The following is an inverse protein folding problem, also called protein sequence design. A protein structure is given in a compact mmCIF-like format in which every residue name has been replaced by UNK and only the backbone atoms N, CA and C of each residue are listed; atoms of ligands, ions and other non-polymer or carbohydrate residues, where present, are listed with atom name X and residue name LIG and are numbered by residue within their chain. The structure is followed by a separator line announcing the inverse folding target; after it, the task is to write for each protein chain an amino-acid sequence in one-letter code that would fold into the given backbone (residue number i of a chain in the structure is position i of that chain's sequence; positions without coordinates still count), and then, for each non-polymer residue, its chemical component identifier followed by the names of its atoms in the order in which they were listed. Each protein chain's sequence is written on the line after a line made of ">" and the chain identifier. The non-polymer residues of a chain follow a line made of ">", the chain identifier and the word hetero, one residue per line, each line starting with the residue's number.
data_IF_152759697084
#
_entry.id   IF_152759697084
#
_cell.length_a   1.000
_cell.length_b   1.000
_cell.length_c   1.000
_cell.angle_alpha   90.00
_cell.angle_beta   90.00
_cell.angle_gamma   90.00
#
_symmetry.space_group_name_H-M   'P 1'
#
loop_
_entity.id
_entity.type
_entity.pdbx_description
1 polymer ?
#
# COMPACT_ATOMS: atom_id res chain seq x y z
N UNK A 1 44.22 19.00 -6.30
CA UNK A 1 42.63 19.35 -6.96
C UNK A 1 41.99 18.08 -7.13
N UNK A 2 42.85 16.92 -7.80
CA UNK A 2 41.94 15.59 -7.96
C UNK A 2 41.10 15.01 -6.57
N UNK A 3 41.77 15.09 -5.27
CA UNK A 3 41.50 14.53 -4.63
C UNK A 3 39.76 15.39 -3.53
N UNK A 4 39.83 16.53 -3.75
CA UNK A 4 38.25 17.33 -3.97
C UNK A 4 37.34 17.28 -4.82
N UNK A 5 38.05 17.10 -5.95
CA UNK A 5 37.03 16.27 -6.83
C UNK A 5 36.35 14.99 -6.72
N UNK A 6 36.66 13.83 -6.31
CA UNK A 6 36.70 12.50 -6.02
C UNK A 6 35.64 12.44 -4.72
N UNK A 7 35.81 13.08 -3.73
CA UNK A 7 35.03 13.86 -2.20
C UNK A 7 34.05 14.46 -3.03
N UNK A 8 33.60 15.06 -3.61
CA UNK A 8 32.38 15.63 -4.41
C UNK A 8 31.84 14.93 -5.20
N UNK A 9 32.12 13.79 -6.10
CA UNK A 9 31.34 12.60 -6.45
C UNK A 9 30.93 11.73 -5.62
N UNK A 10 31.91 11.19 -4.87
CA UNK A 10 31.08 10.43 -3.37
C UNK A 10 29.58 10.78 -2.67
N UNK A 11 29.64 12.29 -2.43
CA UNK A 11 28.48 12.52 -2.14
C UNK A 11 27.60 13.06 -2.36
N UNK A 12 27.41 13.12 -3.72
CA UNK A 12 26.66 13.40 -4.89
C UNK A 12 25.73 11.52 -4.87
N UNK A 13 26.97 10.79 -5.41
CA UNK A 13 26.16 9.06 -5.01
C UNK A 13 25.38 9.09 -3.56
N UNK A 14 25.77 9.59 -3.08
CA UNK A 14 25.12 9.25 -1.55
C UNK A 14 23.55 9.73 -1.67
N UNK A 15 23.86 11.43 -1.50
CA UNK A 15 22.52 12.06 -1.79
C UNK A 15 21.45 11.20 -3.11
N UNK A 16 21.77 10.99 -3.67
CA UNK A 16 21.15 10.21 -4.99
C UNK A 16 20.19 8.83 -4.49
N UNK A 17 21.24 7.68 -3.91
CA UNK A 17 20.93 7.19 -2.94
C UNK A 17 19.58 6.89 -2.09
N UNK A 18 19.75 8.37 -1.06
CA UNK A 18 18.94 8.58 -0.19
C UNK A 18 17.19 9.24 -0.61
N UNK A 19 17.81 9.46 -1.43
CA UNK A 19 16.49 10.61 -2.30
C UNK A 19 15.94 10.10 -2.97
N UNK A 20 16.10 8.64 -3.94
CA UNK A 20 15.66 7.59 -3.89
C UNK A 20 14.78 6.51 -3.12
N UNK A 21 15.67 6.08 -1.82
CA UNK A 21 14.90 5.74 -1.09
C UNK A 21 14.22 6.31 -0.22
N UNK A 22 13.86 7.48 -0.10
CA UNK A 22 13.17 8.19 0.53
C UNK A 22 11.64 8.61 -0.38
N UNK A 23 12.35 9.15 -1.35
CA UNK A 23 10.91 8.69 -3.19
C UNK A 23 10.02 7.55 -3.01
N UNK A 24 10.69 6.42 -3.00
CA UNK A 24 10.49 5.24 -2.88
C UNK A 24 9.71 4.90 -1.36
N UNK A 25 10.36 5.10 -0.10
CA UNK A 25 9.01 5.09 1.05
C UNK A 25 8.09 6.26 0.85
N UNK A 26 8.12 7.20 0.26
CA UNK A 26 6.85 8.09 0.12
C UNK A 26 5.37 7.65 -0.88
N UNK A 27 6.08 6.76 -2.07
CA UNK A 27 5.17 6.09 -2.68
C UNK A 27 4.34 4.62 -2.21
N UNK A 28 5.04 3.93 -1.15
CA UNK A 28 4.71 2.46 -0.49
C UNK A 28 3.67 3.15 0.65
N UNK A 29 3.73 4.49 1.01
CA UNK A 29 2.57 4.95 2.36
C UNK A 29 2.20 5.41 1.58
N UNK A 30 1.91 6.26 0.31
CA UNK A 30 0.87 6.74 -0.50
C UNK A 30 0.22 5.42 -1.00
N UNK A 31 0.49 4.30 -1.59
CA UNK A 31 -0.47 2.88 -1.83
C UNK A 31 -0.94 2.67 -0.75
N UNK A 32 -0.35 2.28 0.30
CA UNK A 32 -0.92 1.64 1.88
C UNK A 32 -1.85 2.38 1.97
N UNK A 33 -2.08 3.96 2.35
CA UNK A 33 -3.13 4.72 2.17
C UNK A 33 -4.35 4.59 1.66
N UNK A 34 -3.81 4.37 0.14
CA UNK A 34 -5.04 4.13 -0.89
C UNK A 34 -5.37 3.16 -0.61
N UNK A 35 -4.80 1.75 -0.91
CA UNK A 35 -5.58 0.47 -0.43
C UNK A 35 -6.78 0.52 1.18
N UNK A 36 -6.34 0.63 2.02
CA UNK A 36 -6.42 0.69 2.84
C UNK A 36 -7.84 1.82 3.03
N UNK A 37 -8.01 3.47 1.94
CA UNK A 37 -9.17 3.88 2.28
C UNK A 37 -10.25 3.29 1.31
N UNK A 38 -9.75 2.75 -0.12
CA UNK A 38 -10.74 2.00 -0.80
C UNK A 38 -11.66 0.53 -0.35
N UNK A 39 -10.47 -0.30 0.41
CA UNK A 39 -11.13 -1.06 0.92
C UNK A 39 -12.15 -0.59 2.56
N UNK A 40 -11.68 0.59 2.89
CA UNK A 40 -13.25 0.53 3.52
C UNK A 40 -14.47 0.99 2.94
N UNK A 41 -14.46 1.11 1.55
CA UNK A 41 -15.47 1.59 0.81
C UNK A 41 -16.65 0.13 0.56
N UNK A 42 -15.94 -1.06 0.92
CA UNK A 42 -16.67 -1.68 0.92
C UNK A 42 -17.87 -2.01 1.67
N UNK A 43 -19.12 -2.36 1.14
CA UNK A 43 -20.14 -2.57 2.00
C UNK A 43 -20.33 -3.59 2.68
N UNK A 44 -20.09 -5.03 1.88
CA UNK A 44 -20.23 -5.97 2.36
C UNK A 44 -18.85 -6.20 4.06
N UNK A 45 -18.83 -6.59 4.72
CA UNK A 45 -18.41 -6.44 6.13
C UNK A 45 -17.57 -7.39 5.97
N UNK A 46 -17.54 -8.56 4.95
CA UNK A 46 -16.70 -9.89 5.16
C UNK A 46 -15.45 -9.04 4.12
N UNK A 47 -15.42 -8.60 3.30
CA UNK A 47 -14.87 -7.70 2.36
C UNK A 47 -14.24 -6.58 3.22
N UNK A 48 -14.88 -6.09 3.44
CA UNK A 48 -14.06 -4.64 4.06
C UNK A 48 -12.95 -5.55 5.02
N UNK A 49 -13.35 -6.04 5.98
CA UNK A 49 -12.47 -6.67 7.34
C UNK A 49 -11.40 -7.35 7.24
N UNK A 50 -11.69 -8.34 5.79
CA UNK A 50 -10.80 -9.21 5.67
C UNK A 50 -9.74 -8.25 4.57
N UNK A 51 -10.34 -7.59 3.64
CA UNK A 51 -9.45 -6.42 2.92
C UNK A 51 -8.42 -5.78 3.08
N UNK A 52 -8.79 -4.88 4.66
CA UNK A 52 -8.07 -4.13 5.88
C UNK A 52 -7.09 -4.98 6.27
N UNK A 53 -7.42 -6.04 6.99
CA UNK A 53 -6.59 -7.10 7.44
C UNK A 53 -5.18 -7.57 6.83
N UNK A 54 -5.51 -8.16 5.79
CA UNK A 54 -4.86 -8.95 4.67
C UNK A 54 -3.90 -7.55 4.25
N UNK A 55 -3.95 -6.54 3.93
CA UNK A 55 -3.38 -5.15 3.53
C UNK A 55 -2.45 -4.71 5.18
N UNK A 56 -2.62 -4.81 5.93
CA UNK A 56 -2.09 -4.68 7.32
C UNK A 56 -1.02 -5.73 7.42
N UNK A 57 -1.50 -6.86 7.12
CA UNK A 57 -0.41 -8.28 7.68
C UNK A 57 0.66 -8.15 6.29
N UNK A 58 0.16 -7.95 5.23
CA UNK A 58 0.90 -7.96 3.67
C UNK A 58 1.94 -6.65 4.21
N UNK A 59 1.68 -5.42 4.59
CA UNK A 59 2.62 -4.52 4.65
C UNK A 59 3.43 -4.71 5.87
N UNK A 60 3.49 -5.58 7.01
CA UNK A 60 4.10 -5.44 8.13
C UNK A 60 4.48 -7.11 7.78
N UNK A 61 4.35 -7.99 6.74
CA UNK A 61 5.42 -9.10 7.21
C UNK A 61 6.36 -8.54 5.67
N UNK A 62 6.17 -7.31 5.01
CA UNK A 62 7.35 -6.95 4.17
C UNK A 62 7.89 -6.09 4.28
N UNK A 63 7.36 -5.50 5.59
CA UNK A 63 8.53 -4.13 6.29
C UNK A 63 10.12 -4.16 5.78
N UNK A 64 10.82 -5.38 6.12
CA UNK A 64 12.06 -5.53 6.27
C UNK A 64 12.80 -5.74 5.42
N UNK A 65 12.30 -6.08 3.79
CA UNK A 65 13.02 -6.47 2.62
C UNK A 65 13.77 -5.60 2.61
N UNK A 66 14.95 -5.63 1.78
CA UNK A 66 15.67 -4.95 1.37
C UNK A 66 16.54 -4.87 0.09
N UNK A 67 15.85 -6.08 -0.74
CA UNK A 67 15.94 -6.21 -2.15
C UNK A 67 15.20 -5.48 -3.23
N UNK A 68 15.91 -4.51 -3.71
CA UNK A 68 15.12 -3.32 -4.59
C UNK A 68 14.30 -4.07 -5.75
N UNK A 69 14.42 -4.93 -5.81
CA UNK A 69 14.04 -5.90 -7.16
C UNK A 69 12.61 -6.28 -6.37
N UNK A 70 12.63 -7.32 -5.16
CA UNK A 70 11.48 -7.77 -4.98
C UNK A 70 10.34 -6.81 -4.21
N UNK A 71 10.96 -5.64 -3.83
CA UNK A 71 9.82 -4.18 -3.34
C UNK A 71 9.59 -3.77 -4.65
N UNK A 72 10.28 -3.88 -5.61
CA UNK A 72 9.37 -3.31 -6.93
C UNK A 72 8.18 -3.91 -7.41
N UNK A 73 8.16 -5.58 -7.56
CA UNK A 73 7.48 -6.40 -7.79
C UNK A 73 5.90 -6.43 -6.76
N UNK A 74 6.56 -6.07 -5.91
CA UNK A 74 5.43 -5.72 -4.51
C UNK A 74 4.52 -4.60 -5.12
N UNK A 75 4.80 -3.43 -4.92
CA UNK A 75 4.98 -2.17 -5.39
C UNK A 75 3.69 -2.32 -6.80
N UNK A 76 4.63 -3.10 -7.62
CA UNK A 76 3.29 -3.01 -8.72
C UNK A 76 2.00 -4.33 -8.23
N UNK A 77 2.48 -5.41 -7.58
CA UNK A 77 0.94 -5.84 -7.15
C UNK A 77 0.43 -4.95 -6.30
N UNK A 78 0.67 -4.62 -5.48
CA UNK A 78 0.01 -3.70 -4.51
C UNK A 78 -0.98 -2.46 -5.59
N UNK A 79 -0.50 -1.81 -6.73
CA UNK A 79 -1.31 -1.39 -8.09
C UNK A 79 -2.06 -1.70 -8.46
N UNK A 80 -1.55 -3.25 -9.20
CA UNK A 80 -2.92 -4.25 -9.49
C UNK A 80 -3.46 -4.47 -8.51
N UNK A 81 -3.76 -4.85 -6.87
CA UNK A 81 -4.75 -5.00 -6.21
C UNK A 81 -5.21 -4.07 -5.35
N UNK A 82 -4.87 -2.67 -5.95
CA UNK A 82 -5.58 -1.04 -6.03
C UNK A 82 -6.66 -1.45 -6.69
N UNK A 83 -6.06 -1.49 -8.21
CA UNK A 83 -7.07 -1.49 -9.55
C UNK A 83 -8.60 -2.58 -9.10
N UNK A 84 -7.97 -3.85 -8.33
CA UNK A 84 -9.19 -5.16 -8.36
C UNK A 84 -10.42 -4.43 -7.18
N UNK A 85 -9.54 -3.78 -6.09
CA UNK A 85 -10.74 -2.92 -5.22
C UNK A 85 -11.65 -2.27 -5.85
N UNK A 86 -11.12 -1.17 -6.40
CA UNK A 86 -11.89 -0.87 -7.09
C UNK A 86 -12.83 -0.96 -7.92
N UNK A 87 -12.39 -1.73 -8.77
CA UNK A 87 -13.67 -2.29 -9.19
C UNK A 87 -14.94 -2.78 -8.70
N UNK A 88 -14.29 -3.70 -7.56
CA UNK A 88 -14.93 -4.60 -6.96
C UNK A 88 -15.69 -3.83 -5.74
N UNK A 89 -15.77 -2.99 -5.39
CA UNK A 89 -16.44 -1.83 -4.36
C UNK A 89 -17.21 -1.08 -5.26
N UNK A 90 -17.05 -0.67 -6.99
CA UNK A 90 -18.12 -0.53 -7.67
C UNK A 90 -19.02 -1.52 -7.81
N UNK A 91 -18.61 -2.42 -8.24
CA UNK A 91 -19.92 -3.79 -8.29
C UNK A 91 -20.39 -4.07 -7.22
N UNK A 92 -20.38 -4.32 -6.22
CA UNK A 92 -20.39 -4.20 -4.65
C UNK A 92 -21.58 -3.03 -3.95
N UNK A 93 -21.46 -1.75 -4.90
CA UNK A 93 -22.37 -0.50 -4.96
C UNK A 93 -23.17 -1.10 -5.50
N UNK A 94 -23.49 -1.58 -6.81
CA UNK A 94 -24.23 -1.67 -8.10
C UNK A 94 -25.55 -2.61 -6.98
N UNK A 95 -24.36 -3.70 -6.86
CA UNK A 95 -25.55 -4.96 -6.44
C UNK A 95 -25.24 -5.02 -4.67
N UNK A 96 -26.10 -4.51 -4.05
CA UNK A 96 -25.84 -4.04 -2.27
C UNK A 96 -26.74 -4.98 -1.86
N UNK A 97 -26.06 -6.32 -1.20
CA UNK A 97 -26.74 -7.12 -0.35
C UNK A 97 -27.25 -6.50 1.21
N UNK A 98 -28.37 -7.14 1.42
CA UNK A 98 -28.72 -6.84 3.21
C UNK A 98 -27.33 -7.36 3.76
N UNK A 99 -27.01 -6.25 5.07
CA UNK A 99 -26.23 -6.42 6.41
C UNK A 99 -27.00 -7.40 7.10
N UNK A 100 -25.21 -7.82 7.69
CA UNK A 100 -25.63 -9.09 8.19
C UNK A 100 -25.82 -9.15 9.80
N UNK A 101 -26.60 -9.88 10.02
CA UNK A 101 -26.71 -9.59 11.50
C UNK A 101 -26.32 -8.77 13.00
N UNK A 102 -24.07 -9.36 12.18
CA UNK A 102 -23.35 -8.95 13.31
C UNK A 102 -22.97 -7.32 13.33
N UNK A 103 -23.74 -6.73 11.96
CA UNK A 103 -23.56 -5.34 11.47
C UNK A 103 -24.79 -4.32 12.26
N UNK A 104 -25.51 -4.93 12.64
CA UNK A 104 -26.81 -4.65 13.20
C UNK A 104 -26.39 -4.05 14.90
N UNK A 105 -26.89 -2.93 15.28
CA UNK A 105 -26.17 -2.63 16.80
C UNK A 105 -27.27 -3.53 17.65
N UNK A 106 -26.96 -3.98 18.46
CA UNK A 106 -28.05 -4.57 19.22
C UNK A 106 -28.46 -3.56 19.95
N UNK A 107 -29.84 -3.20 20.36
CA UNK A 107 -30.62 -2.26 21.17
C UNK A 107 -30.86 -3.14 22.49
N UNK A 108 -29.50 -1.80 23.34
CA UNK A 108 -29.61 -2.33 24.84
C UNK A 108 -31.02 -1.85 25.34
#
# INVERSE_FOLDING_TARGET
>A
EAAKAHGGACREARQRVYKMAASRRAEVLRLYRALLRESQAFKAYGYRTYAIRKIRDAFRENKNINESSEIDTLINKAKTNLEIIQRQVTIGQLYTAEKLVIECPQKA
#
